data_IF_038997762264
#
_entry.id   IF_038997762264
#
_cell.length_a   1.000
_cell.length_b   1.000
_cell.length_c   1.000
_cell.angle_alpha   90.00
_cell.angle_beta   90.00
_cell.angle_gamma   90.00
#
_symmetry.space_group_name_H-M   'P 1'
#
loop_
_entity.id
_entity.type
_entity.pdbx_description
1 polymer ?
#
# COMPACT_ATOMS: atom_id res chain seq x y z
N UNK A 1 -76.74 -22.94 -11.76
CA UNK A 1 -75.62 -22.31 -11.39
C UNK A 1 -73.97 -22.52 -10.58
N UNK A 2 -73.11 -23.47 -11.66
CA UNK A 2 -71.79 -23.48 -10.93
C UNK A 2 -70.84 -22.51 -10.49
N UNK A 3 -70.28 -22.64 -9.37
CA UNK A 3 -69.39 -21.41 -8.80
C UNK A 3 -68.20 -22.25 -9.01
N UNK A 4 -67.56 -21.46 -10.50
CA UNK A 4 -65.95 -21.85 -10.49
C UNK A 4 -65.02 -21.01 -8.96
N UNK A 5 -64.16 -21.79 -8.60
CA UNK A 5 -63.15 -21.65 -7.58
C UNK A 5 -62.30 -21.49 -8.28
N UNK A 6 -61.84 -20.33 -8.49
CA UNK A 6 -60.39 -19.99 -9.19
C UNK A 6 -59.45 -20.08 -7.60
N UNK A 7 -58.46 -21.25 -7.77
CA UNK A 7 -57.34 -21.15 -6.79
C UNK A 7 -56.28 -20.46 -7.42
N UNK A 8 -55.68 -19.41 -6.96
CA UNK A 8 -54.52 -18.51 -6.86
C UNK A 8 -53.37 -19.12 -6.58
N UNK A 9 -52.32 -19.94 -7.30
CA UNK A 9 -51.19 -20.49 -6.56
C UNK A 9 -50.58 -19.25 -6.74
N UNK A 10 -49.98 -18.82 -5.46
CA UNK A 10 -49.06 -17.57 -5.21
C UNK A 10 -47.54 -18.60 -5.10
N UNK A 11 -46.42 -18.45 -6.09
CA UNK A 11 -45.33 -19.15 -6.47
C UNK A 11 -44.59 -17.87 -5.26
N UNK A 12 -44.18 -18.60 -4.45
CA UNK A 12 -42.94 -17.52 -3.46
C UNK A 12 -41.50 -18.22 -4.04
N UNK A 13 -41.16 -17.14 -4.93
CA UNK A 13 -40.05 -17.17 -5.51
C UNK A 13 -38.76 -16.68 -4.24
N UNK A 14 -38.16 -17.95 -3.51
CA UNK A 14 -36.88 -17.74 -2.72
C UNK A 14 -35.48 -16.94 -3.35
N UNK A 15 -35.86 -16.45 -3.62
CA UNK A 15 -34.26 -15.31 -4.00
C UNK A 15 -33.54 -16.18 -2.93
N UNK A 16 -32.32 -17.03 -3.32
CA UNK A 16 -31.12 -17.12 -2.14
C UNK A 16 -30.09 -16.33 -2.34
N UNK A 17 -30.16 -15.17 -1.93
CA UNK A 17 -28.92 -14.08 -1.75
C UNK A 17 -27.63 -14.87 -1.30
N UNK A 18 -27.05 -15.58 -2.22
CA UNK A 18 -25.62 -16.31 -2.06
C UNK A 18 -24.87 -14.85 -1.48
N UNK A 19 -24.27 -14.75 0.20
CA UNK A 19 -23.79 -14.11 0.83
C UNK A 19 -22.09 -14.90 0.14
N UNK A 20 -21.74 -14.07 -0.49
CA UNK A 20 -20.56 -14.43 -1.07
C UNK A 20 -19.82 -13.65 0.36
N UNK A 21 -18.85 -14.74 1.06
CA UNK A 21 -18.12 -14.49 2.41
C UNK A 21 -16.72 -13.30 1.34
N UNK A 22 -16.74 -11.99 1.11
CA UNK A 22 -15.67 -11.27 0.91
C UNK A 22 -14.42 -11.77 1.27
N UNK A 23 -13.45 -12.12 -0.24
CA UNK A 23 -12.26 -12.88 0.04
C UNK A 23 -11.17 -12.12 0.72
N UNK A 24 -11.14 -11.84 1.95
CA UNK A 24 -9.88 -12.01 2.90
C UNK A 24 -8.48 -11.52 1.90
N UNK A 25 -8.01 -10.22 1.74
CA UNK A 25 -7.26 -10.41 0.70
C UNK A 25 -5.78 -9.83 1.43
N UNK A 26 -6.14 -9.71 2.45
CA UNK A 26 -4.65 -9.76 3.49
C UNK A 26 -5.00 -10.14 4.64
N UNK A 27 -3.59 -10.45 5.34
CA UNK A 27 -3.68 -10.65 6.92
C UNK A 27 -3.03 -9.91 7.69
N UNK A 28 -3.98 -9.21 8.95
CA UNK A 28 -3.19 -8.39 9.88
C UNK A 28 -1.72 -9.15 10.77
N UNK A 29 -0.53 -8.16 10.34
CA UNK A 29 0.32 -9.09 11.12
C UNK A 29 0.99 -7.69 11.64
N UNK A 30 0.33 -6.92 12.70
CA UNK A 30 0.53 -5.78 13.07
C UNK A 30 2.19 -5.48 13.64
N UNK A 31 2.79 -4.51 12.91
CA UNK A 31 4.06 -3.72 13.56
C UNK A 31 3.99 -3.23 15.37
N UNK A 32 5.39 -3.89 16.35
CA UNK A 32 5.21 -3.03 17.40
C UNK A 32 4.44 -0.92 17.17
N UNK A 33 3.35 -0.89 18.15
CA UNK A 33 3.08 0.65 17.87
C UNK A 33 3.18 1.17 19.80
N UNK A 34 4.04 1.73 19.85
CA UNK A 34 4.04 2.24 21.00
C UNK A 34 4.44 3.88 21.11
N UNK A 35 3.69 4.48 21.98
CA UNK A 35 4.02 6.14 22.38
C UNK A 35 5.24 6.63 21.34
N UNK A 36 6.48 5.52 21.61
CA UNK A 36 7.59 5.85 21.33
C UNK A 36 7.59 6.03 19.98
N UNK A 37 6.90 5.08 19.49
CA UNK A 37 6.85 5.41 17.64
C UNK A 37 6.11 6.48 17.13
N UNK A 38 5.19 6.75 18.12
CA UNK A 38 4.40 8.27 18.04
C UNK A 38 5.10 9.16 17.91
N UNK A 39 6.39 9.25 19.01
CA UNK A 39 7.32 10.44 19.32
C UNK A 39 8.07 10.64 18.22
N UNK A 40 8.86 9.52 17.54
CA UNK A 40 9.27 9.48 16.44
C UNK A 40 8.88 10.39 15.42
N UNK A 41 7.74 9.47 15.09
CA UNK A 41 6.80 10.13 13.90
C UNK A 41 6.71 11.78 13.85
N UNK A 42 6.28 12.18 15.14
CA UNK A 42 5.98 13.51 15.51
C UNK A 42 7.38 14.42 15.13
N UNK A 43 8.92 13.82 15.64
CA UNK A 43 9.54 14.53 15.52
C UNK A 43 10.03 14.37 13.78
N UNK A 44 9.80 13.18 12.78
CA UNK A 44 10.12 13.45 11.95
C UNK A 44 9.44 13.90 10.91
N UNK A 45 8.01 14.00 11.19
CA UNK A 45 6.89 14.42 10.53
C UNK A 45 7.12 16.30 10.63
N UNK A 46 7.58 16.39 12.28
CA UNK A 46 7.69 17.97 12.17
C UNK A 46 8.56 18.59 11.36
N UNK A 47 9.71 17.71 11.58
CA UNK A 47 11.12 18.26 10.78
C UNK A 47 11.00 18.11 9.03
N UNK A 48 10.35 17.25 8.73
CA UNK A 48 10.12 17.15 7.03
C UNK A 48 8.80 17.78 6.46
N UNK A 49 7.94 17.75 7.43
CA UNK A 49 6.65 18.53 6.50
C UNK A 49 6.29 19.59 7.32
N UNK A 50 7.05 19.81 8.48
CA UNK A 50 6.75 21.22 8.89
C UNK A 50 5.48 21.42 9.91
N UNK A 51 4.62 19.91 10.22
CA UNK A 51 3.58 19.79 11.41
C UNK A 51 3.39 18.66 11.51
N UNK A 52 2.71 17.47 12.46
CA UNK A 52 2.98 16.54 12.70
C UNK A 52 1.64 16.01 12.05
N UNK A 53 1.87 15.10 12.05
CA UNK A 53 1.13 13.53 10.97
C UNK A 53 1.38 12.57 10.90
N UNK A 54 0.44 12.19 12.19
CA UNK A 54 0.05 10.86 12.62
C UNK A 54 -0.61 9.58 11.52
N UNK A 55 -1.41 11.03 11.39
CA UNK A 55 -2.44 9.64 10.02
C UNK A 55 -2.36 10.51 8.82
N UNK A 56 -2.30 9.52 7.90
CA UNK A 56 -2.41 10.37 6.75
C UNK A 56 -3.68 10.06 5.76
N UNK A 57 -3.97 11.06 4.75
CA UNK A 57 -4.86 10.99 3.99
C UNK A 57 -4.63 10.48 2.71
N UNK A 58 -5.05 9.15 2.32
CA UNK A 58 -4.10 8.45 1.17
C UNK A 58 -4.64 9.31 -0.03
N UNK A 59 -3.17 9.59 -0.59
CA UNK A 59 -3.64 10.05 -2.12
C UNK A 59 -2.54 9.95 -3.10
N UNK A 60 -1.85 9.03 -2.90
CA UNK A 60 -0.80 7.80 -3.80
C UNK A 60 -0.66 6.39 -3.22
N UNK A 61 -0.08 5.50 -4.11
CA UNK A 61 0.60 4.43 -3.63
C UNK A 61 2.00 4.42 -4.36
N UNK A 62 2.36 4.01 -3.32
CA UNK A 62 5.09 3.44 -3.36
C UNK A 62 4.41 2.35 -3.49
N UNK A 63 5.13 1.74 -4.63
CA UNK A 63 5.54 0.60 -4.81
C UNK A 63 6.80 0.07 -4.17
N UNK A 64 7.50 -1.00 -4.01
CA UNK A 64 8.55 -0.88 -3.36
C UNK A 64 8.67 -2.28 -3.63
N UNK A 65 10.57 -3.20 -3.88
CA UNK A 65 10.64 -3.85 -2.87
C UNK A 65 11.66 -4.04 -2.12
N UNK A 66 11.92 -5.51 -1.13
CA UNK A 66 12.50 -5.12 -0.15
C UNK A 66 13.82 -5.20 -0.26
N UNK A 67 14.95 -5.31 -1.74
CA UNK A 67 16.32 -5.68 -1.38
C UNK A 67 16.73 -6.93 -0.79
N UNK A 68 15.95 -7.54 0.19
CA UNK A 68 16.93 -8.73 1.08
C UNK A 68 15.64 -9.14 1.66
N UNK A 69 15.63 -9.90 2.32
CA UNK A 69 15.19 -10.87 3.84
C UNK A 69 14.05 -11.81 2.82
N UNK A 70 13.96 -12.46 3.37
CA UNK A 70 11.75 -12.86 3.51
C UNK A 70 10.94 -12.49 4.16
N UNK A 71 9.57 -12.94 3.88
CA UNK A 71 8.68 -11.57 4.66
C UNK A 71 8.56 -11.64 6.10
N UNK A 72 9.17 -12.57 6.85
CA UNK A 72 9.36 -12.56 8.11
C UNK A 72 10.82 -11.57 8.72
N UNK A 73 11.51 -11.78 7.86
CA UNK A 73 12.46 -10.89 8.25
C UNK A 73 12.56 -9.46 7.98
N UNK A 74 11.77 -9.17 6.97
CA UNK A 74 11.61 -7.83 7.04
C UNK A 74 10.44 -7.41 7.79
N UNK A 75 9.59 -7.95 8.08
CA UNK A 75 8.90 -7.56 9.30
C UNK A 75 9.28 -7.33 10.29
N UNK A 76 10.03 -8.48 10.58
CA UNK A 76 10.88 -8.21 12.16
C UNK A 76 12.10 -6.65 11.94
N UNK A 77 12.11 -6.21 11.04
CA UNK A 77 13.10 -4.88 10.34
C UNK A 77 11.73 -3.84 11.15
N UNK A 78 10.63 -4.00 10.64
CA UNK A 78 10.03 -3.06 10.34
C UNK A 78 9.45 -2.90 12.03
N UNK A 79 9.49 -3.69 12.70
CA UNK A 79 8.89 -4.16 13.83
C UNK A 79 9.57 -3.08 14.76
N UNK A 80 10.93 -3.10 14.23
CA UNK A 80 11.41 -1.95 15.68
C UNK A 80 10.81 -0.69 15.26
N UNK A 81 11.23 0.10 16.47
CA UNK A 81 11.03 1.29 16.10
C UNK A 81 11.64 2.22 16.10
N UNK A 82 13.17 2.23 16.20
CA UNK A 82 13.79 2.65 15.58
C UNK A 82 15.00 1.98 14.80
N UNK A 83 15.77 2.87 13.79
CA UNK A 83 16.62 2.17 13.35
C UNK A 83 17.86 1.41 13.59
N UNK A 84 18.35 0.65 13.65
CA UNK A 84 18.82 -0.09 14.09
C UNK A 84 20.13 0.45 14.00
N UNK A 85 20.93 1.47 13.26
CA UNK A 85 22.44 1.47 13.44
C UNK A 85 22.13 3.27 13.43
N UNK A 86 20.97 3.67 14.17
CA UNK A 86 20.46 5.47 14.63
C UNK A 86 19.55 5.68 15.21
N UNK A 87 20.54 5.52 16.38
CA UNK A 87 19.13 5.65 17.88
C UNK A 87 18.75 7.13 17.88
N UNK A 88 17.32 6.99 18.26
CA UNK A 88 16.57 7.86 18.60
C UNK A 88 15.94 8.45 16.63
N UNK A 89 15.92 7.98 15.61
CA UNK A 89 15.43 7.86 14.31
C UNK A 89 14.50 6.73 14.14
N UNK A 90 13.17 7.44 13.90
CA UNK A 90 12.22 6.69 13.16
C UNK A 90 12.79 5.24 12.19
N UNK A 91 12.51 4.67 11.97
CA UNK A 91 12.74 3.15 11.81
C UNK A 91 11.85 3.38 10.06
N UNK A 92 12.25 2.83 9.08
CA UNK A 92 11.69 2.35 7.87
C UNK A 92 10.30 1.60 7.79
N UNK A 93 8.88 1.99 7.32
CA UNK A 93 8.12 0.73 7.09
C UNK A 93 7.25 0.73 6.54
N UNK A 94 6.74 0.33 5.71
CA UNK A 94 5.21 0.01 4.81
C UNK A 94 3.90 -0.47 5.28
N UNK A 95 3.22 0.21 4.72
CA UNK A 95 1.58 -0.37 5.26
C UNK A 95 1.18 -1.86 5.16
N UNK A 96 1.80 -2.59 4.02
CA UNK A 96 1.83 -3.91 3.08
C UNK A 96 3.48 -4.15 2.82
N UNK A 97 3.32 -5.65 3.14
CA UNK A 97 4.77 -6.38 2.68
C UNK A 97 3.40 -7.32 2.02
N UNK A 98 3.72 -7.73 0.51
CA UNK A 98 3.72 -9.00 -0.32
C UNK A 98 4.72 -9.87 -0.36
N UNK A 99 4.24 -10.89 -0.27
CA UNK A 99 5.68 -12.14 0.05
C UNK A 99 5.30 -13.03 -1.71
N UNK A 100 6.38 -13.55 -2.19
CA UNK A 100 6.90 -14.04 -3.35
C UNK A 100 5.57 -15.08 -3.89
N UNK A 101 4.36 -15.36 -2.84
CA UNK A 101 3.47 -16.50 -3.38
C UNK A 101 2.51 -15.42 -3.71
N UNK A 102 2.46 -14.30 -3.22
CA UNK A 102 1.32 -13.67 -3.35
C UNK A 102 0.48 -12.87 -1.84
N UNK A 103 0.94 -13.50 -0.99
CA UNK A 103 0.71 -13.45 0.46
C UNK A 103 0.62 -12.42 0.67
N UNK A 104 -0.07 -11.83 1.64
CA UNK A 104 -0.48 -10.40 1.58
C UNK A 104 -0.65 -10.00 3.26
N UNK A 105 0.41 -9.35 3.59
CA UNK A 105 0.70 -8.48 5.32
C UNK A 105 0.18 -7.32 5.55
N UNK A 106 -0.81 -6.37 6.34
CA UNK A 106 -0.95 -5.74 6.40
C UNK A 106 -0.17 -5.25 8.18
N UNK A 107 0.91 -4.14 7.87
CA UNK A 107 1.38 -3.81 9.02
C UNK A 107 0.92 -3.23 9.85
N UNK A 108 -0.06 -1.90 9.54
CA UNK A 108 -0.64 -1.33 10.48
C UNK A 108 -1.71 -0.90 9.65
N UNK A 109 -2.23 0.02 10.42
CA UNK A 109 -3.96 0.68 9.28
C UNK A 109 -3.15 1.49 8.63
N UNK A 110 -4.31 1.17 7.62
CA UNK A 110 -3.55 2.12 5.86
C UNK A 110 -3.17 3.83 6.37
N UNK A 111 -4.20 4.02 7.13
CA UNK A 111 -3.91 5.66 7.08
C UNK A 111 -2.63 6.15 8.66
N UNK A 112 -2.42 4.69 9.06
CA UNK A 112 -1.04 5.34 9.86
C UNK A 112 -0.27 5.71 9.20
N UNK A 113 0.79 6.37 9.66
CA UNK A 113 1.95 7.20 9.06
C UNK A 113 3.43 5.94 8.91
N UNK A 114 3.51 5.87 7.71
CA UNK A 114 4.73 5.15 7.43
C UNK A 114 6.05 5.76 7.15
N UNK A 115 7.24 5.43 7.44
CA UNK A 115 8.38 6.15 6.51
C UNK A 115 8.82 5.35 5.39
N UNK A 116 8.36 5.02 3.58
CA UNK A 116 9.09 4.23 2.92
C UNK A 116 9.32 5.62 2.26
N UNK A 117 9.00 6.59 1.47
CA UNK A 117 9.40 7.69 0.37
C UNK A 117 9.72 9.09 0.64
N UNK A 118 10.74 9.87 0.98
CA UNK A 118 10.68 10.80 0.84
C UNK A 118 10.03 11.74 0.30
N UNK A 119 9.62 12.71 0.81
CA UNK A 119 8.01 13.66 0.27
C UNK A 119 7.01 12.85 0.04
N UNK A 120 6.44 11.84 0.34
CA UNK A 120 5.18 11.22 0.39
C UNK A 120 4.62 10.84 1.14
N UNK A 121 5.71 10.31 2.23
CA UNK A 121 4.86 9.28 3.68
C UNK A 121 3.68 10.19 4.09
N UNK A 122 3.48 11.30 3.94
CA UNK A 122 2.60 12.01 4.48
C UNK A 122 1.05 11.94 3.87
N UNK A 123 0.91 11.22 2.87
CA UNK A 123 0.00 11.20 1.68
C UNK A 123 -0.46 9.87 0.72
N UNK A 124 1.23 8.58 0.83
CA UNK A 124 1.08 7.76 0.25
C UNK A 124 1.08 6.16 0.89
N UNK A 125 0.54 5.49 0.66
CA UNK A 125 0.66 4.46 1.05
C UNK A 125 1.69 3.67 0.72
N UNK A 126 2.81 2.70 1.39
CA UNK A 126 3.18 2.04 0.97
C UNK A 126 3.12 0.27 0.34
N UNK A 127 3.54 -0.08 -0.28
CA UNK A 127 3.66 -1.85 -0.31
C UNK A 127 4.62 -2.35 -0.82
N UNK A 128 5.82 -2.74 0.19
CA UNK A 128 6.92 -3.33 -0.22
C UNK A 128 6.76 -4.98 -0.74
N UNK A 129 7.28 -5.34 -1.84
CA UNK A 129 7.59 -6.67 -2.47
C UNK A 129 8.67 -7.22 -1.77
N UNK A 130 8.62 -8.94 -1.64
CA UNK A 130 9.52 -9.38 -1.36
C UNK A 130 10.23 -9.80 -2.61
N UNK A 131 11.40 -8.94 -2.53
CA UNK A 131 12.71 -9.16 -4.01
C UNK A 131 13.60 -8.29 -3.79
N UNK A 132 14.04 -8.25 -5.33
CA UNK A 132 14.78 -7.11 -5.45
C UNK A 132 16.33 -7.53 -5.23
N UNK A 133 16.18 -8.66 -5.08
CA UNK A 133 17.77 -9.27 -4.69
C UNK A 133 18.85 -8.90 -5.36
N UNK A 134 20.02 -8.27 -5.32
CA UNK A 134 21.16 -7.49 -5.67
C UNK A 134 20.56 -6.77 -7.20
N UNK A 135 19.61 -5.98 -6.85
CA UNK A 135 19.05 -5.20 -7.48
C UNK A 135 18.04 -5.54 -9.18
N UNK A 136 17.88 -7.12 -9.09
CA UNK A 136 17.45 -7.56 -10.09
C UNK A 136 15.93 -7.61 -9.95
N UNK A 137 15.46 -7.13 -10.73
CA UNK A 137 13.87 -7.12 -11.57
C UNK A 137 13.35 -8.63 -11.12
N UNK A 138 12.99 -9.31 -9.99
CA UNK A 138 12.90 -10.66 -10.07
C UNK A 138 11.49 -11.22 -8.71
N UNK A 139 10.32 -9.45 -8.74
CA UNK A 139 9.43 -10.27 -8.42
C UNK A 139 8.64 -11.24 -9.37
N UNK A 140 7.37 -11.47 -8.46
CA UNK A 140 7.03 -13.04 -9.43
C UNK A 140 5.47 -12.19 -9.72
N UNK A 141 5.15 -12.75 -11.01
CA UNK A 141 3.35 -12.86 -11.30
C UNK A 141 2.49 -12.89 -10.31
N UNK A 142 2.27 -14.18 -9.28
CA UNK A 142 1.69 -13.99 -8.21
C UNK A 142 1.34 -12.53 -7.03
N UNK A 143 3.00 -11.83 -7.02
CA UNK A 143 2.86 -10.55 -6.58
C UNK A 143 2.32 -9.33 -7.18
N UNK A 144 2.75 -10.00 -8.85
CA UNK A 144 1.64 -8.89 -9.79
C UNK A 144 0.10 -8.75 -9.64
N UNK A 145 -0.47 -10.01 -9.32
CA UNK A 145 -1.78 -10.12 -9.07
C UNK A 145 -2.38 -9.76 -8.17
N UNK A 146 -1.50 -10.01 -6.85
CA UNK A 146 -2.02 -9.37 -5.29
C UNK A 146 -1.57 -7.86 -5.25
N UNK A 147 -0.47 -6.73 -5.69
CA UNK A 147 -0.76 -5.71 -5.95
C UNK A 147 -1.55 -5.24 -6.49
N UNK A 148 -2.43 -6.01 -7.77
CA UNK A 148 -3.37 -5.51 -8.77
C UNK A 148 -4.60 -5.19 -7.87
N UNK A 149 -4.67 -6.57 -7.25
CA UNK A 149 -5.87 -6.64 -6.34
C UNK A 149 -6.08 -5.52 -4.75
N UNK A 150 -4.98 -5.39 -4.18
CA UNK A 150 -4.59 -5.04 -3.38
C UNK A 150 -4.95 -3.50 -3.60
N UNK A 151 -4.50 -2.38 -4.61
CA UNK A 151 -4.57 -1.29 -5.05
C UNK A 151 -5.72 -1.09 -5.34
N UNK A 152 -6.71 -1.91 -6.43
CA UNK A 152 -7.86 -2.03 -6.51
C UNK A 152 -8.78 -1.70 -5.21
N UNK A 153 -9.02 -2.33 -4.60
CA UNK A 153 -9.05 -2.30 -2.35
C UNK A 153 -8.76 -1.17 -2.32
N UNK A 154 -7.52 -0.42 -2.21
CA UNK A 154 -7.43 1.02 -1.93
C UNK A 154 -7.89 2.01 -2.49
N UNK A 155 -7.55 2.14 -3.71
CA UNK A 155 -8.49 2.72 -4.72
C UNK A 155 -9.96 3.18 -4.40
N UNK A 156 -11.15 1.95 -4.23
CA UNK A 156 -12.33 1.89 -3.76
C UNK A 156 -12.64 2.02 -2.58
N UNK A 157 -11.61 1.97 -1.58
CA UNK A 157 -12.06 2.41 -0.32
C UNK A 157 -11.41 3.99 0.02
N UNK A 158 -10.54 4.25 -0.52
CA UNK A 158 -10.04 5.76 -0.52
C UNK A 158 -9.75 6.35 -2.08
N UNK A 159 -10.93 6.97 -2.23
CA UNK A 159 -11.07 7.21 -3.75
C UNK A 159 -10.50 8.75 -3.51
N UNK A 160 -9.54 9.02 -2.95
CA UNK A 160 -8.42 10.65 -2.88
C UNK A 160 -7.33 9.84 -3.72
N UNK A 161 -7.45 8.37 -3.61
CA UNK A 161 -6.00 7.67 -4.09
C UNK A 161 -5.85 7.75 -5.72
N UNK A 162 -4.87 8.98 -6.53
CA UNK A 162 -5.32 9.11 -7.92
C UNK A 162 -3.96 8.53 -8.55
N UNK A 163 -2.86 8.31 -7.43
CA UNK A 163 -1.34 8.28 -8.17
C UNK A 163 -0.77 6.64 -7.90
N UNK A 164 -0.42 5.91 -8.70
CA UNK A 164 0.70 4.48 -8.33
C UNK A 164 1.72 4.98 -9.16
N UNK A 165 2.76 4.79 -8.45
CA UNK A 165 4.17 4.58 -9.23
C UNK A 165 5.53 3.97 -8.20
N UNK A 166 6.12 3.47 -8.83
CA UNK A 166 7.46 3.07 -8.08
C UNK A 166 8.01 3.92 -7.53
N UNK A 167 9.32 3.49 -6.45
CA UNK A 167 10.12 4.38 -5.76
C UNK A 167 11.50 4.84 -6.68
N UNK A 168 11.44 4.20 -7.99
CA UNK A 168 12.30 5.09 -8.85
C UNK A 168 11.90 6.05 -9.73
N UNK A 169 10.42 6.06 -9.58
CA UNK A 169 10.27 7.47 -9.96
C UNK A 169 9.07 8.35 -9.21
N UNK A 170 9.99 8.58 -7.96
CA UNK A 170 9.82 9.67 -7.16
C UNK A 170 9.87 10.76 -7.98
N UNK A 171 11.20 11.19 -8.41
CA UNK A 171 11.01 12.30 -9.25
C UNK A 171 10.18 12.70 -9.96
N UNK A 172 9.71 11.81 -10.83
CA UNK A 172 9.05 12.07 -12.04
C UNK A 172 7.03 12.57 -11.55
N UNK A 173 6.87 11.76 -9.94
CA UNK A 173 5.95 11.68 -9.17
C UNK A 173 5.61 12.96 -8.47
N UNK A 174 6.77 14.30 -8.67
CA UNK A 174 6.75 15.48 -8.32
C UNK A 174 5.90 15.82 -9.23
N UNK A 175 5.18 16.08 -10.43
CA UNK A 175 4.39 16.08 -11.16
C UNK A 175 2.92 16.05 -10.48
N UNK A 176 2.76 15.11 -9.82
CA UNK A 176 1.23 15.20 -8.73
C UNK A 176 1.32 16.08 -8.09
N UNK A 177 2.27 17.33 -7.66
CA UNK A 177 2.14 18.28 -6.94
C UNK A 177 1.91 18.15 -4.99
N UNK A 178 2.04 16.47 -4.89
CA UNK A 178 2.51 16.31 -3.62
C UNK A 178 3.47 15.97 -3.01
N UNK A 179 4.62 16.11 -3.19
CA UNK A 179 5.84 15.92 -2.96
C UNK A 179 6.07 17.17 -2.05
N UNK A 180 6.32 16.96 -0.49
CA UNK A 180 7.02 17.89 0.39
C UNK A 180 7.99 17.39 1.23
N UNK A 181 9.29 18.01 1.25
CA UNK A 181 10.23 18.06 2.28
C UNK A 181 10.93 19.09 2.70
N UNK A 182 11.19 19.70 3.64
CA UNK A 182 11.88 20.80 4.16
C UNK A 182 13.07 20.91 4.44
N UNK A 183 13.80 19.61 4.51
CA UNK A 183 14.99 19.33 4.87
C UNK A 183 15.87 19.13 3.60
N UNK A 184 16.74 20.60 2.97
CA UNK A 184 17.93 20.29 2.22
C UNK A 184 18.41 18.99 1.69
N UNK A 185 18.42 18.90 0.63
CA UNK A 185 19.34 17.87 -0.46
C UNK A 185 19.06 16.52 0.72
N UNK A 186 17.86 16.38 1.52
CA UNK A 186 17.29 15.24 1.51
C UNK A 186 16.97 14.30 0.76
N UNK A 187 17.48 13.54 0.23
CA UNK A 187 17.26 12.78 -1.46
C UNK A 187 17.76 11.11 -0.77
N UNK A 188 17.10 10.28 -1.43
CA UNK A 188 17.65 8.97 -1.89
C UNK A 188 17.31 8.06 -3.52
N UNK A 189 17.99 8.42 -4.38
CA UNK A 189 17.55 7.56 -5.29
C UNK A 189 17.66 5.96 -5.17
N UNK A 190 16.48 5.42 -5.58
CA UNK A 190 16.18 4.11 -5.38
C UNK A 190 15.98 3.14 -6.76
N UNK A 191 15.95 2.32 -7.14
CA UNK A 191 15.48 1.57 -7.97
C UNK A 191 14.67 0.85 -8.13
N UNK A 192 13.85 0.26 -7.22
CA UNK A 192 12.30 -0.29 -6.71
C UNK A 192 11.17 0.35 -7.35
N UNK A 193 10.16 -0.37 -7.41
CA UNK A 193 10.42 -2.26 -7.95
C UNK A 193 10.64 -2.84 -9.44
N UNK A 194 11.52 -1.46 -9.66
CA UNK A 194 11.97 -1.71 -11.34
C UNK A 194 10.59 -1.35 -12.31
N UNK A 195 11.18 -1.13 -13.45
CA UNK A 195 10.51 -0.75 -14.83
C UNK A 195 9.73 -1.96 -15.18
N UNK A 196 9.71 -2.94 -14.94
CA UNK A 196 9.38 -4.09 -16.04
C UNK A 196 7.68 -4.51 -14.65
N UNK A 197 8.20 -4.51 -13.19
CA UNK A 197 7.14 -4.82 -12.68
C UNK A 197 5.99 -3.53 -12.45
N UNK A 198 6.07 -2.14 -12.73
CA UNK A 198 5.43 -1.09 -12.72
C UNK A 198 4.50 -1.32 -14.28
N UNK A 199 5.45 -1.17 -15.07
CA UNK A 199 4.99 -1.52 -16.40
C UNK A 199 3.21 -2.53 -16.38
N UNK A 200 3.71 -3.92 -15.79
CA UNK A 200 2.56 -4.63 -15.56
C UNK A 200 2.03 -4.42 -14.36
N UNK A 201 2.15 -3.39 -13.76
CA UNK A 201 0.59 -3.14 -12.85
C UNK A 201 -0.28 -1.68 -13.77
N UNK A 202 0.74 -1.05 -14.41
CA UNK A 202 0.30 -0.24 -15.45
C UNK A 202 -1.11 -0.65 -16.35
N UNK A 203 -0.54 -1.79 -16.84
CA UNK A 203 -1.21 -2.53 -18.10
C UNK A 203 -2.58 -3.19 -17.30
N UNK A 204 -2.93 -3.68 -16.02
CA UNK A 204 -4.01 -3.93 -15.01
C UNK A 204 -4.59 -2.85 -14.16
N UNK A 205 -4.17 -1.45 -14.53
CA UNK A 205 -4.86 -0.97 -13.95
C UNK A 205 -5.23 0.67 -14.50
N UNK A 206 -4.81 0.88 -15.44
CA UNK A 206 -4.73 2.55 -16.26
C UNK A 206 -6.04 2.80 -16.69
N UNK A 207 -7.19 2.17 -16.69
CA UNK A 207 -8.74 2.07 -16.90
C UNK A 207 -9.54 2.28 -15.99
N UNK A 208 -8.78 2.25 -14.62
CA UNK A 208 -9.55 2.38 -13.25
C UNK A 208 -9.16 3.77 -12.66
N UNK A 209 -8.70 4.77 -13.82
CA UNK A 209 -8.56 5.96 -13.89
C UNK A 209 -7.48 6.38 -12.60
N UNK A 210 -6.32 5.35 -12.31
CA UNK A 210 -5.36 5.78 -12.11
C UNK A 210 -4.00 6.37 -12.88
N UNK A 211 -3.49 7.47 -12.18
CA UNK A 211 -2.27 8.14 -12.86
C UNK A 211 -1.08 7.27 -12.85
N UNK A 212 -0.35 6.70 -13.58
CA UNK A 212 1.01 5.99 -13.71
C UNK A 212 1.86 7.33 -14.37
N UNK A 213 2.88 7.47 -13.87
CA UNK A 213 4.50 7.90 -14.71
C UNK A 213 5.21 7.10 -15.55
N UNK A 214 5.57 7.81 -16.58
CA UNK A 214 6.62 7.13 -17.61
C UNK A 214 8.09 6.71 -17.19
N UNK A 215 8.45 6.32 -17.36
CA UNK A 215 10.06 5.91 -17.04
C UNK A 215 10.67 7.04 -17.26
#
# INVERSE_FOLDING_TARGET
MKKIILTICAAIIFMSSTVHAEEKIFTDNFILWTEHRDELIDEYTLKHYGKICREIIPQAVVVHWTAFGTLESVWKYFYAEEMPDDEGRLNVAAQFIVDRDGTIWRLMPETNFARHAIGYNHCAIGIENVGGYNGQEDLTEAQLESNVRLIKYLHEKYPSIKYVFGHYQQDAARASGLFIENVPDYYAGKPDPGPKFMRGLRLQLEDDGLIFYDE
#
